data_IF_127036143600
#
_entry.id   IF_127036143600
#
_cell.length_a   1.000
_cell.length_b   1.000
_cell.length_c   1.000
_cell.angle_alpha   90.00
_cell.angle_beta   90.00
_cell.angle_gamma   90.00
#
_symmetry.space_group_name_H-M   'P 1'
#
loop_
_entity.id
_entity.type
_entity.pdbx_description
1 polymer ?
#
# COMPACT_ATOMS: atom_id res chain seq x y z
N UNK A 1 -4.62 4.38 -14.68
CA UNK A 1 -6.38 3.88 -14.23
C UNK A 1 -5.97 2.98 -13.94
N UNK A 2 -6.11 2.12 -12.80
CA UNK A 2 -5.96 0.53 -12.13
C UNK A 2 -7.05 -0.37 -12.73
N UNK A 3 -6.83 -1.50 -13.25
CA UNK A 3 -7.35 -2.34 -14.06
C UNK A 3 -8.41 -3.08 -12.97
N UNK A 4 -9.83 -2.81 -13.32
CA UNK A 4 -10.96 -3.49 -12.63
C UNK A 4 -11.30 -4.76 -12.70
N UNK A 5 -11.41 -5.18 -12.14
CA UNK A 5 -11.22 -6.80 -12.09
C UNK A 5 -12.55 -7.38 -12.82
N UNK A 6 -12.92 -6.86 -13.94
CA UNK A 6 -14.10 -7.02 -14.67
C UNK A 6 -14.69 -8.91 -15.05
N UNK A 7 -14.12 -9.72 -14.77
CA UNK A 7 -14.18 -11.01 -14.59
C UNK A 7 -14.99 -11.73 -13.88
N UNK A 8 -14.53 -10.77 -12.69
CA UNK A 8 -15.59 -11.43 -11.43
C UNK A 8 -16.68 -10.74 -11.20
N UNK A 9 -16.59 -9.49 -12.19
CA UNK A 9 -18.39 -8.88 -11.58
C UNK A 9 -19.10 -9.44 -12.53
N UNK A 10 -18.60 -10.87 -13.77
CA UNK A 10 -19.26 -11.02 -14.74
C UNK A 10 -19.52 -12.47 -13.99
N UNK A 11 -19.03 -13.03 -13.35
CA UNK A 11 -19.11 -14.81 -12.24
C UNK A 11 -19.88 -14.33 -11.32
N UNK A 12 -20.06 -12.92 -10.63
CA UNK A 12 -20.75 -12.68 -9.72
C UNK A 12 -22.37 -13.21 -10.50
N UNK A 13 -22.16 -11.85 -11.24
CA UNK A 13 -23.52 -11.86 -12.24
C UNK A 13 -24.04 -13.32 -12.50
N UNK A 14 -23.18 -14.23 -13.38
CA UNK A 14 -23.67 -15.92 -13.17
C UNK A 14 -24.36 -16.70 -12.58
N UNK A 15 -23.41 -16.57 -11.41
CA UNK A 15 -23.70 -17.10 -9.99
C UNK A 15 -25.01 -17.04 -9.11
N UNK A 16 -25.48 -15.31 -9.70
CA UNK A 16 -26.79 -15.06 -9.01
C UNK A 16 -28.15 -15.25 -9.77
N UNK A 17 -27.81 -15.74 -11.14
CA UNK A 17 -28.71 -16.09 -12.02
C UNK A 17 -28.98 -14.84 -12.47
N UNK A 18 -28.38 -13.36 -12.61
CA UNK A 18 -28.79 -12.05 -12.87
C UNK A 18 -27.83 -12.04 -13.97
N UNK A 19 -28.55 -11.03 -14.74
CA UNK A 19 -28.02 -10.80 -15.81
C UNK A 19 -27.28 -9.09 -15.53
N UNK A 20 -26.61 -8.31 -16.18
CA UNK A 20 -26.39 -7.06 -17.11
C UNK A 20 -27.23 -6.15 -17.03
N UNK A 21 -28.18 -6.66 -17.80
CA UNK A 21 -29.16 -6.21 -17.98
C UNK A 21 -30.26 -6.03 -16.58
N UNK A 22 -30.13 -6.85 -15.93
CA UNK A 22 -30.93 -6.65 -14.81
C UNK A 22 -30.78 -5.67 -13.61
N UNK A 23 -29.31 -5.77 -13.38
CA UNK A 23 -28.63 -5.07 -12.81
C UNK A 23 -28.69 -3.29 -13.62
N UNK A 24 -28.65 -3.14 -14.73
CA UNK A 24 -28.71 -1.80 -15.25
C UNK A 24 -29.84 -1.24 -15.23
N UNK A 25 -31.21 -2.57 -14.83
CA UNK A 25 -32.95 -1.75 -14.64
C UNK A 25 -32.32 -1.59 -13.40
N UNK A 26 -31.86 -2.17 -12.26
CA UNK A 26 -31.78 -1.79 -10.46
C UNK A 26 -31.58 -0.24 -10.76
N UNK A 27 -30.43 -0.03 -11.19
CA UNK A 27 -29.47 1.31 -11.41
C UNK A 27 -30.48 1.85 -12.06
N UNK A 28 -31.07 1.90 -12.61
CA UNK A 28 -31.78 3.25 -13.24
C UNK A 28 -30.65 3.84 -14.41
N UNK A 29 -29.59 2.78 -15.15
CA UNK A 29 -28.25 3.06 -15.91
C UNK A 29 -28.71 2.83 -17.31
N UNK A 30 -28.05 2.59 -18.52
CA UNK A 30 -28.44 2.67 -19.90
C UNK A 30 -27.05 0.92 -19.85
N UNK A 31 -27.99 -0.10 -20.25
CA UNK A 31 -27.02 -1.19 -20.31
C UNK A 31 -25.31 -1.05 -21.00
N UNK A 32 -25.57 -0.28 -21.84
CA UNK A 32 -23.93 0.12 -22.24
C UNK A 32 -22.88 1.21 -21.28
N UNK A 33 -23.60 1.75 -20.48
CA UNK A 33 -22.99 2.65 -18.91
C UNK A 33 -22.45 1.32 -17.90
N UNK A 34 -23.23 0.91 -17.59
CA UNK A 34 -23.19 -0.43 -16.86
C UNK A 34 -22.15 -1.41 -17.37
N UNK A 35 -22.21 -1.70 -18.53
CA UNK A 35 -20.79 -2.46 -19.42
C UNK A 35 -19.46 -1.34 -19.07
N UNK A 36 -19.36 -0.10 -20.11
CA UNK A 36 -18.64 0.59 -20.01
C UNK A 36 -17.69 0.64 -18.22
N UNK A 37 -18.76 0.60 -17.32
CA UNK A 37 -18.11 0.72 -16.07
C UNK A 37 -17.76 -0.28 -15.75
N UNK A 38 -18.19 -1.20 -15.62
CA UNK A 38 -17.38 -2.88 -15.25
C UNK A 38 -16.49 -3.11 -16.12
N UNK A 39 -16.07 -2.79 -17.30
CA UNK A 39 -14.81 -2.86 -17.72
C UNK A 39 -13.88 -1.66 -17.78
N UNK A 40 -13.97 -1.01 -16.56
CA UNK A 40 -13.54 0.45 -16.46
C UNK A 40 -12.97 1.36 -17.44
N UNK A 41 -13.56 1.58 -18.72
CA UNK A 41 -13.67 2.72 -19.05
C UNK A 41 -14.31 3.98 -18.79
N UNK A 42 -15.05 3.62 -17.98
CA UNK A 42 -16.01 4.81 -16.90
C UNK A 42 -15.95 4.17 -15.56
N UNK A 43 -15.31 5.60 -14.67
CA UNK A 43 -15.53 5.48 -13.32
C UNK A 43 -16.92 5.10 -12.47
N UNK A 44 -16.86 4.51 -12.12
CA UNK A 44 -17.86 3.86 -10.89
C UNK A 44 -17.94 4.65 -9.93
N UNK A 45 -19.18 5.06 -9.63
CA UNK A 45 -19.12 6.55 -8.29
C UNK A 45 -19.61 5.29 -6.99
N UNK A 46 -19.38 6.01 -5.76
CA UNK A 46 -19.91 5.97 -4.61
C UNK A 46 -21.14 5.02 -4.40
N UNK A 47 -22.16 5.42 -5.27
CA UNK A 47 -23.52 5.07 -5.05
C UNK A 47 -23.58 4.54 -6.56
N UNK A 48 -23.02 3.88 -7.17
CA UNK A 48 -23.43 2.75 -7.89
C UNK A 48 -22.45 1.88 -7.26
N UNK A 49 -21.58 1.89 -6.41
CA UNK A 49 -21.23 0.78 -5.86
C UNK A 49 -21.91 0.08 -4.33
N UNK A 50 -22.83 1.21 -4.37
CA UNK A 50 -23.72 0.55 -3.16
C UNK A 50 -24.82 -0.21 -3.82
N UNK A 51 -25.62 0.28 -5.04
CA UNK A 51 -26.24 -0.40 -5.90
C UNK A 51 -25.82 -1.64 -5.97
N UNK A 52 -24.82 -1.42 -6.49
CA UNK A 52 -24.18 -3.10 -6.56
C UNK A 52 -23.80 -3.77 -5.89
N UNK A 53 -23.31 -3.75 -4.35
CA UNK A 53 -23.26 -4.20 -3.64
C UNK A 53 -25.20 -4.83 -2.97
N UNK A 54 -25.92 -4.26 -2.92
CA UNK A 54 -27.08 -4.18 -2.58
C UNK A 54 -27.63 -5.03 -4.09
N UNK A 55 -27.79 -5.10 -4.70
CA UNK A 55 -28.15 -5.51 -6.26
C UNK A 55 -27.21 -7.25 -6.03
N UNK A 56 -26.32 -7.80 -5.71
CA UNK A 56 -25.18 -8.79 -5.69
C UNK A 56 -25.63 -9.66 -4.31
N UNK A 57 -25.91 -8.74 -2.53
CA UNK A 57 -26.59 -9.02 -1.55
C UNK A 57 -25.11 -9.03 -1.20
N UNK A 58 -23.75 -8.83 -1.35
CA UNK A 58 -22.74 -8.96 -1.03
C UNK A 58 -22.21 -7.50 -0.18
N UNK A 59 -21.15 -7.52 0.81
CA UNK A 59 -20.03 -6.56 1.24
C UNK A 59 -19.70 -6.11 0.81
N UNK A 60 -20.05 -4.14 1.05
CA UNK A 60 -19.42 -2.68 0.03
C UNK A 60 -18.07 -3.31 -0.25
N UNK A 61 -17.37 -3.81 0.87
CA UNK A 61 -15.95 -4.06 0.71
C UNK A 61 -15.10 -5.05 -0.27
N UNK A 62 -15.96 -5.88 -0.31
CA UNK A 62 -16.14 -6.74 -1.69
C UNK A 62 -16.19 -5.84 -3.07
N UNK A 63 -17.03 -5.62 -2.99
CA UNK A 63 -17.22 -4.84 -4.61
C UNK A 63 -16.26 -3.28 -4.89
N UNK A 64 -15.96 -3.16 -3.20
CA UNK A 64 -14.76 -1.77 -3.47
C UNK A 64 -13.20 -2.09 -3.86
N UNK A 65 -12.79 -3.37 -3.39
CA UNK A 65 -11.81 -4.36 -3.56
C UNK A 65 -11.86 -4.78 -5.10
N UNK A 66 -12.35 -5.71 -5.84
CA UNK A 66 -12.41 -5.73 -6.94
C UNK A 66 -12.82 -4.49 -8.23
N UNK A 67 -13.43 -3.56 -7.29
CA UNK A 67 -12.86 -2.16 -8.03
C UNK A 67 -11.37 -1.61 -8.09
N UNK A 68 -11.14 -1.57 -7.45
CA UNK A 68 -9.39 -1.05 -7.27
C UNK A 68 -8.91 -1.99 -7.95
N UNK A 69 -9.03 -3.08 -8.66
CA UNK A 69 -8.47 -4.09 -9.09
C UNK A 69 -7.07 -4.76 -8.07
N UNK A 70 -6.27 -5.97 -7.74
CA UNK A 70 -5.74 -6.72 -7.39
C UNK A 70 -4.75 -5.63 -6.76
N UNK A 71 -5.32 -4.68 -5.46
CA UNK A 71 -4.18 -3.95 -4.82
C UNK A 71 -4.52 -3.83 -3.21
N UNK A 72 -4.29 -5.55 -2.68
CA UNK A 72 -4.17 -5.58 -1.69
C UNK A 72 -2.92 -4.84 -0.68
N UNK A 73 -3.10 -3.96 -0.18
CA UNK A 73 -2.44 -3.16 0.49
C UNK A 73 -2.07 -2.17 0.76
N UNK A 74 -1.54 -1.29 1.54
CA UNK A 74 -0.77 -0.07 1.75
C UNK A 74 0.52 0.22 0.33
N UNK A 75 0.84 -0.83 -0.29
CA UNK A 75 1.97 -1.28 -0.99
C UNK A 75 2.34 0.43 -2.37
N UNK A 76 3.00 0.68 -2.22
CA UNK A 76 3.33 1.62 -3.65
C UNK A 76 3.64 0.82 -4.70
N UNK A 77 3.30 1.22 -5.66
CA UNK A 77 3.32 0.58 -7.11
C UNK A 77 5.16 0.36 -7.34
N UNK A 78 5.93 1.02 -6.45
CA UNK A 78 7.13 1.03 -6.62
C UNK A 78 8.02 0.22 -5.61
N UNK A 79 7.02 -0.27 -4.97
CA UNK A 79 7.58 -1.43 -3.63
C UNK A 79 7.58 -2.63 -4.42
N UNK A 80 9.58 -2.79 -3.94
CA UNK A 80 9.31 -4.89 -3.98
C UNK A 80 8.59 -5.28 -3.32
N UNK A 81 7.67 -6.36 -3.38
CA UNK A 81 7.30 -7.41 -2.11
C UNK A 81 8.36 -7.66 -0.93
N UNK A 82 8.04 -7.59 0.10
CA UNK A 82 8.72 -8.12 1.45
C UNK A 82 8.94 -9.53 1.32
N UNK A 83 10.48 -9.82 1.01
CA UNK A 83 10.88 -11.28 0.97
C UNK A 83 11.45 -11.74 2.32
N UNK A 84 10.02 -12.77 3.27
CA UNK A 84 10.28 -12.76 4.64
C UNK A 84 11.44 -14.05 4.77
N UNK A 85 12.17 -14.44 3.59
CA UNK A 85 13.59 -15.21 3.86
C UNK A 85 14.63 -14.71 3.91
N UNK A 86 15.02 -13.79 4.15
CA UNK A 86 16.26 -12.58 4.71
C UNK A 86 16.43 -13.16 5.69
N UNK A 87 17.54 -14.19 5.77
CA UNK A 87 18.39 -14.59 6.95
C UNK A 87 18.44 -13.60 8.10
N UNK A 88 18.49 -13.46 9.47
CA UNK A 88 18.46 -12.52 10.55
C UNK A 88 19.79 -12.44 10.16
N UNK A 89 20.72 -13.44 10.03
CA UNK A 89 22.13 -13.05 10.38
C UNK A 89 23.02 -12.25 9.77
N UNK A 90 22.36 -11.53 8.47
CA UNK A 90 23.18 -10.80 7.65
C UNK A 90 22.16 -9.53 7.71
N UNK A 91 22.37 -8.29 8.02
CA UNK A 91 21.98 -7.16 7.84
C UNK A 91 21.54 -6.96 6.27
N UNK A 92 20.61 -7.01 5.78
CA UNK A 92 20.46 -7.01 4.23
C UNK A 92 20.84 -6.28 3.23
N UNK A 93 21.12 -4.88 3.56
CA UNK A 93 21.75 -3.78 3.02
C UNK A 93 23.17 -2.90 4.21
N UNK A 94 24.72 -3.02 3.67
CA UNK A 94 25.35 -1.94 4.22
C UNK A 94 24.66 -0.46 4.97
N UNK A 95 24.94 -0.87 6.06
CA UNK A 95 24.36 0.06 7.09
C UNK A 95 25.35 1.57 6.61
N UNK A 96 25.35 2.73 5.86
CA UNK A 96 25.89 3.31 5.35
C UNK A 96 26.44 4.59 6.26
N UNK A 97 27.93 4.91 7.07
CA UNK A 97 28.16 5.96 7.64
C UNK A 97 28.99 7.23 7.01
N UNK A 98 28.62 8.06 8.16
CA UNK A 98 29.77 9.62 7.85
C UNK A 98 31.27 8.87 6.77
N UNK A 99 31.34 7.92 6.80
CA UNK A 99 33.06 7.72 6.39
C UNK A 99 32.74 7.17 4.92
N UNK A 100 31.29 7.02 4.30
CA UNK A 100 31.34 6.59 3.26
C UNK A 100 30.53 7.59 2.32
N UNK A 101 30.84 8.56 2.56
CA UNK A 101 30.44 10.18 2.10
C UNK A 101 31.56 10.44 1.25
N UNK A 102 31.50 10.66 -0.01
CA UNK A 102 32.58 11.26 -0.66
C UNK A 102 32.00 12.97 -0.92
N UNK A 103 33.02 13.81 -0.34
CA UNK A 103 33.16 15.51 -0.69
C UNK A 103 33.46 15.75 -1.78
N UNK A 104 32.42 16.10 -3.13
CA UNK A 104 33.51 16.62 -4.31
C UNK A 104 32.54 17.36 -4.88
N UNK A 105 33.04 18.72 -5.25
CA UNK A 105 32.61 19.85 -6.43
C UNK A 105 31.10 20.63 -5.29
N UNK A 106 31.69 20.96 -3.64
CA UNK A 106 30.30 21.15 -3.25
C UNK A 106 29.42 20.20 -2.86
N UNK A 107 29.23 19.26 -3.55
CA UNK A 107 28.23 18.28 -3.07
C UNK A 107 28.69 17.06 -2.85
N UNK A 108 27.53 16.33 -2.06
CA UNK A 108 27.97 14.90 -1.25
C UNK A 108 27.69 13.74 -2.50
N UNK A 109 28.51 13.08 -2.21
CA UNK A 109 28.42 11.83 -3.00
C UNK A 109 28.56 10.38 -2.53
N UNK A 110 27.85 9.48 -2.81
CA UNK A 110 27.78 8.03 -2.31
C UNK A 110 28.09 7.04 -3.55
N UNK A 111 28.95 6.35 -3.13
CA UNK A 111 29.22 4.53 -3.66
C UNK A 111 28.39 3.99 -3.11
N UNK A 112 27.15 3.05 -4.37
CA UNK A 112 26.83 1.74 -3.83
C UNK A 112 28.00 0.57 -4.58
N UNK A 113 27.73 -0.59 -3.42
CA UNK A 113 27.83 -1.80 -4.21
C UNK A 113 28.37 -2.19 -5.36
N UNK A 114 27.60 -1.65 -6.32
CA UNK A 114 28.10 -1.68 -7.80
C UNK A 114 29.09 -0.15 -8.36
N UNK A 115 29.52 0.37 -7.50
CA UNK A 115 30.41 0.95 -7.76
C UNK A 115 30.36 2.77 -8.57
N UNK A 116 28.53 2.62 -8.28
CA UNK A 116 27.65 3.83 -9.11
C UNK A 116 27.60 5.15 -8.05
N UNK A 117 28.32 6.57 -8.24
CA UNK A 117 28.00 7.32 -7.47
C UNK A 117 26.49 7.88 -7.95
N UNK A 118 26.02 8.28 -6.30
CA UNK A 118 24.57 8.74 -6.04
C UNK A 118 25.34 10.13 -5.70
N UNK A 119 24.24 11.06 -5.53
CA UNK A 119 24.46 12.36 -5.33
C UNK A 119 23.54 12.58 -3.70
N UNK A 120 24.11 12.64 -2.93
CA UNK A 120 23.14 12.84 -1.58
C UNK A 120 22.47 13.98 -1.43
N UNK A 121 21.34 13.56 -1.24
CA UNK A 121 20.38 15.10 -1.06
C UNK A 121 20.88 16.09 0.39
N UNK A 122 20.67 17.21 -0.28
CA UNK A 122 21.12 18.73 1.33
C UNK A 122 20.79 18.01 2.43
N UNK A 123 19.72 17.47 2.91
CA UNK A 123 18.94 17.11 3.99
C UNK A 123 19.73 15.82 4.47
N UNK A 124 20.30 15.29 3.99
CA UNK A 124 21.09 13.98 4.56
C UNK A 124 21.57 14.05 5.77
N UNK A 125 21.48 13.73 6.46
CA UNK A 125 22.50 13.50 8.01
C UNK A 125 21.74 15.22 8.71
N UNK A 126 20.70 15.98 8.48
CA UNK A 126 20.08 17.32 9.54
C UNK A 126 19.08 16.55 11.09
N UNK A 127 18.82 15.11 10.96
CA UNK A 127 18.83 14.83 11.91
C UNK A 127 19.74 14.03 12.77
N UNK A 128 21.08 14.32 11.99
CA UNK A 128 22.33 13.64 12.93
C UNK A 128 22.46 13.76 14.30
N UNK A 129 22.22 12.94 15.51
CA UNK A 129 22.19 13.41 16.66
C UNK A 129 20.91 14.00 17.45
N UNK A 130 19.92 14.12 16.46
CA UNK A 130 18.25 14.38 17.27
C UNK A 130 17.63 13.66 18.36
N UNK A 131 17.77 12.19 17.99
CA UNK A 131 17.56 10.97 18.73
C UNK A 131 18.96 10.37 19.49
N UNK A 132 18.25 10.81 20.83
CA UNK A 132 19.34 10.14 22.05
C UNK A 132 19.33 8.32 22.03
N UNK A 133 19.65 7.53 21.32
CA UNK A 133 19.57 5.70 22.41
C UNK A 133 20.27 5.86 23.17
N UNK A 134 19.84 5.36 24.80
CA UNK A 134 20.54 5.20 25.73
C UNK A 134 21.54 3.89 25.50
N UNK A 135 22.70 3.62 25.91
CA UNK A 135 23.44 2.59 26.27
C UNK A 135 22.64 1.11 26.38
N UNK A 136 22.86 0.19 26.04
CA UNK A 136 21.98 -1.13 26.44
C UNK A 136 20.04 -1.13 26.05
N UNK A 137 19.74 -0.23 25.33
CA UNK A 137 18.15 0.17 24.70
C UNK A 137 18.35 -1.16 23.46
N UNK A 138 17.21 -2.17 23.32
CA UNK A 138 17.72 -2.42 22.03
C UNK A 138 16.03 -2.10 21.42
N UNK A 139 16.15 -1.30 20.54
CA UNK A 139 14.71 -1.02 19.98
C UNK A 139 14.20 -1.62 19.03
N UNK A 140 14.51 -2.91 18.89
CA UNK A 140 14.14 -4.26 17.64
C UNK A 140 12.98 -5.09 18.83
N UNK A 141 12.91 -4.94 19.99
CA UNK A 141 12.56 -5.69 21.33
C UNK A 141 11.23 -5.28 20.82
N UNK A 142 9.76 -5.62 21.31
CA UNK A 142 8.48 -5.70 21.47
C UNK A 142 8.58 -4.41 22.81
N UNK A 143 8.02 -3.02 22.26
CA UNK A 143 8.11 -2.56 23.36
C UNK A 143 7.45 -3.27 24.59
N UNK A 144 8.08 -2.75 25.97
CA UNK A 144 7.38 -3.39 27.35
C UNK A 144 5.91 -2.21 27.68
N UNK A 145 4.79 -3.53 26.71
CA UNK A 145 3.65 -2.83 27.16
C UNK A 145 3.56 -2.46 28.90
N UNK A 146 3.95 -3.72 29.43
CA UNK A 146 3.30 -4.06 30.56
C UNK A 146 4.17 -3.31 31.58
N UNK A 147 4.77 -2.53 31.49
CA UNK A 147 5.75 -2.09 32.80
C UNK A 147 5.78 -0.84 32.97
N UNK A 148 5.52 0.37 32.28
CA UNK A 148 5.14 1.76 32.53
C UNK A 148 4.08 2.51 31.68
N UNK A 149 4.05 2.24 30.23
CA UNK A 149 3.39 3.12 29.28
C UNK A 149 2.03 3.09 28.62
N UNK A 150 1.22 1.74 28.89
CA UNK A 150 0.21 1.33 28.35
C UNK A 150 -0.88 1.50 29.50
N UNK A 151 -0.81 1.35 30.79
CA UNK A 151 -1.54 1.60 31.46
C UNK A 151 -1.69 3.03 32.19
N UNK A 152 -1.15 4.07 32.10
CA UNK A 152 -1.07 5.39 32.19
C UNK A 152 -1.34 6.71 31.10
N UNK A 153 -1.55 5.99 30.28
CA UNK A 153 -1.99 6.55 28.53
C UNK A 153 -3.51 6.88 28.75
N UNK A 154 -3.90 5.43 28.45
CA UNK A 154 -5.25 5.08 28.21
C UNK A 154 -6.42 4.92 29.28
N UNK A 155 -5.77 5.18 30.79
CA UNK A 155 -6.75 4.79 31.95
C UNK A 155 -6.92 5.80 33.05
N UNK A 156 -6.55 7.22 32.46
CA UNK A 156 -6.98 9.07 32.61
C UNK A 156 -8.37 9.19 32.35
#
# INVERSE_FOLDING_TARGET
MSPIDSEWFYQKLDQGDKSLRDLARFMSLDPSAVSRMLKGERKMSADEQDDIAAFLGINLEEVAAHRRGKVFGFEETKQGSYDATGSLDTPPVKMFTKDDIVYKDGKRWMEKEDGTLIELHPAYGCMAGTITVMPGVDLTAPMDWEEEWGEKLYNE
#
